data_IF_285669592001
#
_entry.id   IF_285669592001
#
_cell.length_a   1.000
_cell.length_b   1.000
_cell.length_c   1.000
_cell.angle_alpha   90.00
_cell.angle_beta   90.00
_cell.angle_gamma   90.00
#
_symmetry.space_group_name_H-M   'P 1'
#
loop_
_entity.id
_entity.type
_entity.pdbx_description
1 polymer ?
#
# COMPACT_ATOMS: atom_id res chain seq x y z
N UNK A 1 19.01 6.04 2.28
CA UNK A 1 18.85 4.87 0.87
C UNK A 1 20.17 4.02 1.51
N UNK A 2 20.88 4.71 1.04
CA UNK A 2 22.12 4.23 0.75
C UNK A 2 23.01 3.70 2.38
N UNK A 3 22.50 4.46 3.53
CA UNK A 3 22.87 4.29 4.91
C UNK A 3 22.47 3.32 5.48
N UNK A 4 20.99 2.59 4.85
CA UNK A 4 20.30 2.14 5.76
C UNK A 4 19.73 0.42 5.05
N UNK A 5 19.45 0.84 3.35
CA UNK A 5 18.90 -0.27 2.71
C UNK A 5 20.03 -1.28 3.23
N UNK A 6 21.33 -1.84 3.17
CA UNK A 6 21.76 -2.72 3.36
C UNK A 6 21.57 -3.54 4.69
N UNK A 7 20.96 -3.03 5.83
CA UNK A 7 20.29 -3.78 6.91
C UNK A 7 18.90 -3.65 6.67
N UNK A 8 17.98 -3.43 6.17
CA UNK A 8 16.60 -3.31 5.87
C UNK A 8 16.30 -4.00 4.91
N UNK A 9 17.00 -3.92 3.77
CA UNK A 9 16.41 -4.35 2.59
C UNK A 9 14.66 -4.10 1.92
N UNK A 10 14.98 -3.03 2.31
CA UNK A 10 13.39 -2.14 1.46
C UNK A 10 12.96 -2.41 0.09
N UNK A 11 14.44 -2.24 -0.91
CA UNK A 11 14.16 -2.07 -2.08
C UNK A 11 14.66 -3.60 -2.56
N UNK A 12 14.15 -3.71 -3.87
CA UNK A 12 14.99 -4.80 -4.97
C UNK A 12 14.98 -3.95 -5.96
N UNK A 13 14.68 -3.48 -6.59
CA UNK A 13 15.42 -2.06 -7.78
C UNK A 13 15.67 -1.13 -7.12
N UNK A 14 16.57 -0.36 -7.41
CA UNK A 14 16.86 1.50 -7.55
C UNK A 14 17.48 1.90 -8.59
N UNK A 15 16.73 3.06 -8.96
CA UNK A 15 16.84 3.37 -10.01
C UNK A 15 17.47 4.98 -9.79
N UNK A 16 18.72 5.04 -9.07
CA UNK A 16 19.37 6.23 -8.65
C UNK A 16 19.64 7.38 -10.07
N UNK A 17 19.77 6.88 -11.22
CA UNK A 17 20.17 7.73 -12.34
C UNK A 17 18.55 8.18 -13.16
N UNK A 18 17.41 7.38 -13.00
CA UNK A 18 16.57 7.40 -13.53
C UNK A 18 15.20 8.61 -12.86
N UNK A 19 15.53 8.23 -11.60
CA UNK A 19 15.33 9.53 -10.40
C UNK A 19 15.81 10.44 -10.32
N UNK A 20 17.08 10.75 -10.28
CA UNK A 20 17.80 12.12 -10.83
C UNK A 20 17.26 13.01 -11.80
N UNK A 21 17.55 12.37 -13.36
CA UNK A 21 17.22 13.09 -14.45
C UNK A 21 15.62 13.22 -14.33
N UNK A 22 14.63 12.29 -13.88
CA UNK A 22 13.04 12.82 -13.50
C UNK A 22 13.29 13.58 -12.41
N UNK A 23 14.23 13.92 -11.18
CA UNK A 23 13.65 15.19 -10.41
C UNK A 23 13.96 16.48 -11.52
N UNK A 24 15.32 16.70 -12.45
CA UNK A 24 15.86 17.44 -12.80
C UNK A 24 14.87 18.01 -14.28
N UNK A 25 14.02 16.68 -15.05
CA UNK A 25 12.80 17.38 -15.67
C UNK A 25 11.76 18.06 -14.71
N UNK A 26 11.21 17.39 -13.77
CA UNK A 26 10.25 18.04 -13.31
C UNK A 26 10.57 19.68 -12.07
N UNK A 27 11.54 19.49 -11.46
CA UNK A 27 12.27 20.91 -11.43
C UNK A 27 12.09 21.93 -12.52
N UNK A 28 12.19 21.95 -13.69
CA UNK A 28 11.72 22.78 -14.56
C UNK A 28 10.36 23.03 -14.81
N UNK A 29 9.70 22.23 -14.56
CA UNK A 29 7.78 22.28 -14.98
C UNK A 29 7.68 22.93 -13.72
N UNK A 30 8.46 22.91 -12.34
CA UNK A 30 7.99 23.82 -11.02
C UNK A 30 8.38 24.71 -11.30
N UNK A 31 9.55 25.03 -12.20
CA UNK A 31 9.82 26.62 -12.07
C UNK A 31 9.16 26.95 -13.25
N UNK A 32 9.05 26.90 -14.39
CA UNK A 32 7.69 27.37 -15.39
C UNK A 32 6.44 27.58 -15.17
N UNK A 33 6.22 27.18 -13.71
CA UNK A 33 4.72 27.09 -13.46
C UNK A 33 3.61 26.05 -13.84
N UNK A 34 4.09 25.23 -14.36
CA UNK A 34 3.61 23.76 -15.39
C UNK A 34 2.91 22.84 -14.26
N UNK A 35 3.93 22.60 -13.15
CA UNK A 35 3.11 21.46 -12.22
C UNK A 35 3.54 22.32 -10.42
N UNK A 36 2.10 22.76 -10.13
CA UNK A 36 2.50 23.44 -8.83
C UNK A 36 1.56 22.18 -7.85
N UNK A 37 1.22 20.76 -8.36
CA UNK A 37 0.63 20.14 -7.01
C UNK A 37 1.21 19.66 -6.03
N UNK A 38 0.53 19.06 -4.51
CA UNK A 38 1.89 18.29 -3.80
C UNK A 38 2.88 17.50 -3.66
N UNK A 39 2.55 16.61 -4.84
CA UNK A 39 3.44 15.82 -5.14
C UNK A 39 4.34 15.83 -6.29
N UNK A 40 4.79 17.02 -6.45
CA UNK A 40 5.55 17.90 -7.49
C UNK A 40 7.43 17.33 -7.03
N UNK A 41 7.95 17.16 -7.41
CA UNK A 41 9.14 16.61 -6.89
C UNK A 41 9.30 15.37 -5.91
N UNK A 42 8.41 15.00 -5.31
CA UNK A 42 8.61 14.20 -4.19
C UNK A 42 8.72 13.12 -4.58
N UNK A 43 9.20 12.04 -3.68
CA UNK A 43 10.27 10.74 -4.03
C UNK A 43 8.94 9.71 -3.61
N UNK A 44 9.31 8.85 -4.62
CA UNK A 44 8.00 7.58 -4.20
C UNK A 44 8.65 6.13 -4.17
N UNK A 45 8.28 5.43 -3.48
CA UNK A 45 8.76 4.08 -3.25
C UNK A 45 7.76 3.10 -3.81
N UNK A 46 7.88 2.05 -4.64
CA UNK A 46 6.16 1.73 -5.62
C UNK A 46 6.78 -0.19 -5.06
N UNK A 47 6.11 -0.62 -4.63
CA UNK A 47 5.61 -2.31 -4.53
C UNK A 47 6.26 -3.02 -5.78
N UNK A 48 6.91 -4.27 -5.65
CA UNK A 48 7.33 -4.82 -7.05
C UNK A 48 6.51 -5.35 -7.75
N UNK A 49 4.89 -5.17 -7.22
CA UNK A 49 3.55 -6.05 -8.25
C UNK A 49 3.02 -4.42 -9.16
N UNK A 50 3.25 -4.01 -9.40
CA UNK A 50 2.88 -2.52 -9.78
C UNK A 50 3.89 -2.10 -11.16
N UNK A 51 3.61 -2.68 -13.03
CA UNK A 51 4.44 -2.79 -13.76
C UNK A 51 4.70 -1.00 -13.83
N UNK A 52 5.71 -1.09 -14.04
CA UNK A 52 6.63 0.44 -14.34
C UNK A 52 7.17 0.58 -15.58
N UNK A 53 7.02 1.26 -16.73
CA UNK A 53 7.57 1.07 -17.94
C UNK A 53 8.96 1.27 -17.64
N UNK A 54 10.42 0.43 -18.43
CA UNK A 54 11.43 0.67 -18.09
C UNK A 54 12.49 0.33 -17.12
N UNK A 55 11.55 -0.39 -16.22
CA UNK A 55 12.18 -0.77 -14.51
C UNK A 55 11.73 -2.03 -14.88
N UNK A 56 12.46 -2.56 -14.23
CA UNK A 56 12.12 -4.39 -13.56
C UNK A 56 10.86 -4.49 -12.36
N UNK A 57 10.31 -5.13 -13.11
CA UNK A 57 8.58 -5.72 -11.76
C UNK A 57 8.90 -6.76 -11.59
N UNK A 58 9.36 -7.58 -10.58
CA UNK A 58 9.42 -9.10 -10.19
C UNK A 58 8.53 -10.07 -9.52
N UNK A 59 8.03 -8.76 -8.62
CA UNK A 59 6.87 -9.37 -7.68
C UNK A 59 7.68 -9.97 -6.68
N UNK A 60 8.98 -9.74 -6.40
CA UNK A 60 10.10 -10.16 -5.89
C UNK A 60 10.76 -11.52 -5.69
N UNK A 61 9.98 -12.17 -7.16
CA UNK A 61 10.36 -13.81 -7.56
C UNK A 61 11.28 -14.12 -9.14
N UNK A 62 12.31 -14.81 -8.77
CA UNK A 62 13.47 -15.19 -9.69
C UNK A 62 12.25 -15.33 -11.09
N UNK A 63 10.86 -16.11 -11.34
CA UNK A 63 10.48 -15.98 -12.13
C UNK A 63 10.15 -14.56 -13.29
N UNK A 64 10.41 -13.52 -12.32
CA UNK A 64 9.94 -12.54 -13.36
C UNK A 64 11.31 -11.74 -13.20
N UNK A 65 12.69 -12.81 -12.76
CA UNK A 65 13.67 -11.49 -12.43
C UNK A 65 14.01 -10.78 -13.17
N UNK A 66 13.88 -10.71 -14.37
CA UNK A 66 14.05 -10.54 -16.03
C UNK A 66 13.08 -9.69 -16.61
N UNK A 67 11.74 -9.87 -16.21
CA UNK A 67 10.76 -9.05 -16.69
C UNK A 67 10.65 -7.01 -16.59
N UNK A 68 10.55 -6.52 -17.60
CA UNK A 68 10.46 -5.19 -18.18
C UNK A 68 9.20 -4.71 -18.34
N UNK A 69 7.85 -4.80 -18.02
CA UNK A 69 6.92 -4.03 -18.70
C UNK A 69 6.82 -3.29 -19.84
N UNK A 70 5.68 -3.41 -20.27
CA UNK A 70 6.10 -2.32 -21.69
C UNK A 70 5.49 -1.28 -21.67
N UNK A 71 4.53 -1.29 -20.10
CA UNK A 71 3.44 -0.26 -19.78
C UNK A 71 3.39 0.25 -18.17
N UNK A 72 2.99 0.99 -18.04
CA UNK A 72 2.97 1.59 -16.52
C UNK A 72 1.84 1.10 -15.67
N UNK A 73 1.56 0.70 -14.61
CA UNK A 73 0.44 0.94 -13.75
C UNK A 73 -0.45 2.03 -13.89
N UNK A 74 -1.47 2.31 -13.77
CA UNK A 74 -2.35 3.38 -14.02
C UNK A 74 -2.29 4.63 -12.67
N UNK A 75 -2.51 3.50 -11.55
CA UNK A 75 -1.94 4.31 -10.61
C UNK A 75 -0.36 4.95 -10.28
N UNK A 76 0.39 4.57 -10.56
CA UNK A 76 1.98 5.07 -10.86
C UNK A 76 1.91 6.00 -12.24
N UNK A 77 0.94 5.88 -12.96
CA UNK A 77 1.27 7.18 -14.26
C UNK A 77 0.48 8.55 -13.88
N UNK A 78 -0.28 8.20 -12.84
CA UNK A 78 -0.87 9.34 -12.08
C UNK A 78 -0.10 9.88 -11.39
N UNK A 79 0.91 9.10 -10.28
CA UNK A 79 1.80 9.71 -9.83
C UNK A 79 2.73 10.59 -10.76
N UNK A 80 3.53 9.89 -11.88
CA UNK A 80 4.58 10.33 -12.44
C UNK A 80 3.92 11.72 -13.32
N UNK A 81 2.50 12.22 -13.61
CA UNK A 81 1.84 13.15 -13.95
C UNK A 81 1.51 13.48 -13.17
N UNK A 82 1.69 13.52 -11.53
CA UNK A 82 1.24 14.69 -10.63
C UNK A 82 2.89 15.23 -10.27
N UNK A 83 3.97 14.52 -10.71
CA UNK A 83 5.61 15.03 -10.74
C UNK A 83 6.38 13.84 -9.87
N UNK A 84 6.11 13.50 -9.13
CA UNK A 84 6.17 12.31 -8.33
C UNK A 84 7.60 11.77 -9.27
N UNK A 85 8.79 11.48 -8.46
CA UNK A 85 9.71 10.95 -9.04
C UNK A 85 9.74 9.18 -8.09
N UNK A 86 10.11 8.23 -8.86
CA UNK A 86 10.00 7.30 -8.58
C UNK A 86 11.57 6.76 -8.25
N UNK A 87 11.51 6.07 -6.99
CA UNK A 87 13.73 5.71 -6.41
C UNK A 87 13.47 4.59 -6.69
N UNK A 88 12.29 3.78 -7.03
CA UNK A 88 12.74 2.00 -7.15
C UNK A 88 11.50 1.34 -6.44
N UNK A 89 11.68 -0.10 -6.79
CA UNK A 89 10.88 -1.07 -6.84
C UNK A 89 11.09 -1.49 -5.25
N UNK A 90 10.35 -1.29 -4.29
CA UNK A 90 10.08 -2.09 -2.77
C UNK A 90 9.76 -3.49 -2.61
N UNK A 91 10.86 -4.00 -2.03
CA UNK A 91 10.56 -5.21 -1.55
C UNK A 91 9.38 -5.95 -1.15
N UNK A 92 9.02 -7.39 -1.31
CA UNK A 92 7.47 -7.72 -0.50
C UNK A 92 7.55 -9.65 -0.79
N UNK A 93 6.75 -10.01 -0.21
CA UNK A 93 6.35 -11.17 -0.22
C UNK A 93 6.32 -11.63 -2.38
N UNK A 94 6.62 -12.97 -2.23
CA UNK A 94 6.64 -13.45 -3.80
C UNK A 94 5.35 -13.16 -4.19
N UNK A 95 5.04 -12.77 -5.01
CA UNK A 95 3.84 -12.21 -5.73
C UNK A 95 2.31 -12.52 -4.89
N UNK A 96 2.76 -11.28 -3.97
CA UNK A 96 2.35 -10.65 -2.82
C UNK A 96 1.70 -11.98 -2.07
N UNK A 97 1.95 -13.04 -1.95
CA UNK A 97 1.31 -14.62 -0.98
C UNK A 97 2.51 -14.00 0.32
N UNK A 98 1.58 -13.37 1.26
CA UNK A 98 2.59 -13.22 2.66
C UNK A 98 2.49 -12.55 3.53
N UNK A 99 2.84 -12.47 4.38
CA UNK A 99 2.45 -11.24 5.30
C UNK A 99 3.71 -10.98 6.20
N UNK A 100 4.95 -11.25 6.09
CA UNK A 100 6.15 -11.14 6.82
C UNK A 100 7.29 -10.61 5.83
N UNK A 101 6.96 -10.57 4.78
CA UNK A 101 8.24 -10.15 3.36
C UNK A 101 9.34 -11.60 3.11
N UNK A 102 9.06 -12.46 4.24
CA UNK A 102 10.25 -13.44 4.14
C UNK A 102 10.35 -14.30 2.93
N UNK A 103 9.04 -14.48 2.15
CA UNK A 103 9.30 -15.07 1.07
C UNK A 103 10.04 -14.81 -0.28
N UNK A 104 10.53 -13.01 -0.15
CA UNK A 104 10.95 -12.50 -1.45
C UNK A 104 12.22 -13.74 -1.97
N UNK A 105 12.27 -13.86 -3.15
CA UNK A 105 14.14 -14.23 -3.64
C UNK A 105 15.47 -13.47 -3.49
N UNK A 106 14.99 -12.12 -3.17
CA UNK A 106 15.86 -11.37 -3.35
C UNK A 106 16.81 -11.01 -1.41
N UNK A 107 15.54 -12.10 -0.63
CA UNK A 107 16.27 -11.64 0.90
C UNK A 107 14.82 -11.09 1.19
N UNK A 108 15.01 -11.45 2.95
CA UNK A 108 13.74 -10.95 4.39
C UNK A 108 14.40 -9.67 3.78
N UNK A 109 12.92 -8.87 4.39
CA UNK A 109 13.14 -7.58 4.40
C UNK A 109 12.84 -7.25 6.19
N UNK A 110 13.46 -6.27 6.79
CA UNK A 110 13.65 -5.88 7.88
C UNK A 110 12.57 -5.22 8.51
N UNK A 111 12.30 -5.15 10.08
CA UNK A 111 12.14 -3.87 10.58
C UNK A 111 12.92 -2.89 11.24
N UNK A 112 12.51 -1.58 10.23
CA UNK A 112 13.39 -0.23 10.91
C UNK A 112 13.86 -0.15 12.22
N UNK A 113 12.33 -0.46 13.00
CA UNK A 113 12.36 -0.20 14.67
C UNK A 113 13.50 -1.67 15.07
N UNK A 114 13.33 -2.76 14.60
CA UNK A 114 14.19 -3.69 15.30
C UNK A 114 14.45 -4.97 13.86
N UNK A 115 15.68 -4.82 13.88
CA UNK A 115 15.99 -5.81 12.59
C UNK A 115 15.77 -7.15 12.87
N UNK A 116 15.30 -7.85 14.15
CA UNK A 116 15.41 -8.69 14.29
C UNK A 116 13.87 -9.20 13.81
N UNK A 117 13.17 -8.05 13.91
CA UNK A 117 11.80 -8.43 13.73
C UNK A 117 11.46 -8.38 11.90
N UNK A 118 9.97 -9.27 11.64
CA UNK A 118 9.57 -8.55 10.44
C UNK A 118 8.83 -7.13 10.27
N UNK A 119 8.75 -6.74 8.77
CA UNK A 119 8.16 -5.06 8.95
C UNK A 119 6.43 -5.97 8.53
N UNK A 120 6.56 -6.90 8.34
CA UNK A 120 5.05 -7.51 7.95
C UNK A 120 5.04 -7.33 6.51
N UNK A 121 3.74 -7.92 5.52
CA UNK A 121 3.79 -8.02 4.80
C UNK A 121 2.40 -8.38 3.84
N UNK A 122 1.94 -8.35 2.53
CA UNK A 122 3.13 -8.80 1.47
C UNK A 122 3.57 -7.11 0.94
N UNK A 123 3.69 -5.86 1.43
CA UNK A 123 3.83 -4.90 1.41
C UNK A 123 4.91 -4.12 2.34
N UNK A 124 5.54 -5.46 3.22
CA UNK A 124 6.66 -5.03 4.10
C UNK A 124 7.92 -4.21 3.32
N UNK A 125 8.58 -4.41 2.30
CA UNK A 125 9.33 -3.41 1.61
C UNK A 125 8.98 -1.80 1.63
N UNK A 126 8.04 -1.62 1.06
CA UNK A 126 7.44 -0.40 1.12
C UNK A 126 6.74 0.46 2.30
N UNK A 127 6.70 -0.29 3.80
CA UNK A 127 6.44 -0.01 4.93
C UNK A 127 7.59 0.54 5.58
N UNK A 128 8.53 -0.66 5.04
CA UNK A 128 9.72 -0.60 6.04
C UNK A 128 10.86 1.12 5.20
N UNK A 129 10.28 1.16 4.31
CA UNK A 129 11.05 2.07 3.10
C UNK A 129 10.66 3.60 3.73
N UNK A 130 9.00 3.65 3.73
CA UNK A 130 8.62 4.89 4.75
C UNK A 130 9.48 5.13 6.26
N UNK A 131 9.15 3.96 6.81
CA UNK A 131 9.47 3.87 8.13
C UNK A 131 10.97 4.25 8.30
N UNK A 132 12.03 3.65 8.07
CA UNK A 132 13.31 4.18 7.48
C UNK A 132 14.00 5.18 6.88
N UNK A 133 12.92 5.75 6.27
CA UNK A 133 13.14 7.72 5.93
C UNK A 133 13.68 7.43 4.65
N UNK A 134 13.60 6.09 4.19
CA UNK A 134 14.17 5.92 2.90
C UNK A 134 12.98 6.51 1.11
N UNK A 135 12.06 6.69 1.79
CA UNK A 135 10.89 7.67 0.82
C UNK A 135 10.20 8.58 1.70
N UNK A 136 9.86 9.45 1.38
CA UNK A 136 8.70 9.67 1.85
C UNK A 136 7.16 9.16 2.31
N UNK A 137 6.84 8.88 1.12
CA UNK A 137 5.81 7.80 0.83
C UNK A 137 6.34 6.82 0.10
N UNK A 138 5.63 5.74 -0.26
CA UNK A 138 4.79 4.58 -1.08
C UNK A 138 3.86 4.03 -1.59
N UNK A 139 3.61 3.65 -2.73
CA UNK A 139 2.65 2.59 -2.91
C UNK A 139 2.43 1.13 -2.74
N UNK A 140 1.56 0.50 -1.76
CA UNK A 140 1.78 -0.96 -1.59
C UNK A 140 0.19 -1.77 -1.99
N UNK A 141 -0.02 -2.88 -2.08
CA UNK A 141 -1.11 -3.51 -2.26
C UNK A 141 -1.78 -4.31 -1.71
N UNK A 142 -3.15 -4.54 -1.34
CA UNK A 142 -3.75 -5.24 -0.38
C UNK A 142 -4.85 -6.15 -0.96
N UNK A 143 -4.85 -7.31 -0.46
CA UNK A 143 -5.66 -8.52 -0.31
C UNK A 143 -6.00 -9.23 0.66
N UNK A 144 -5.65 -9.20 1.78
CA UNK A 144 -5.86 -9.54 2.74
C UNK A 144 -5.14 -8.71 3.84
N UNK A 145 -5.11 -7.78 3.77
CA UNK A 145 -4.35 -7.13 4.86
C UNK A 145 -2.81 -6.46 4.73
N UNK A 146 -2.32 -6.68 3.42
CA UNK A 146 -1.24 -6.36 2.75
C UNK A 146 -0.34 -4.61 2.96
N UNK A 147 -1.15 -3.79 2.88
CA UNK A 147 -1.11 -2.59 3.16
C UNK A 147 -0.90 -2.57 4.70
N UNK A 148 -2.29 -2.50 5.39
CA UNK A 148 -2.50 -2.43 6.55
C UNK A 148 -1.72 -3.33 7.66
N UNK A 149 -1.40 -3.96 7.76
CA UNK A 149 -0.41 -5.22 8.44
C UNK A 149 0.52 -4.40 9.00
N UNK A 150 1.38 -4.49 7.55
CA UNK A 150 2.79 -3.74 7.50
C UNK A 150 2.97 -2.69 8.05
N UNK A 151 1.81 -1.72 7.66
CA UNK A 151 1.81 -0.24 8.16
C UNK A 151 1.81 -0.16 9.34
N UNK A 152 1.25 -1.05 10.41
CA UNK A 152 0.94 -1.50 11.94
C UNK A 152 2.00 -2.15 12.58
N UNK A 153 2.76 -2.76 11.66
CA UNK A 153 4.07 -3.25 11.97
C UNK A 153 5.45 -2.32 12.07
N UNK A 154 5.12 -1.20 11.46
CA UNK A 154 6.73 -0.47 10.21
C UNK A 154 6.20 1.11 11.65
N UNK A 155 4.57 1.17 12.11
CA UNK A 155 4.53 2.45 12.81
C UNK A 155 4.37 3.58 12.08
N UNK A 156 3.93 3.26 10.60
CA UNK A 156 3.53 4.17 9.59
C UNK A 156 1.76 4.32 9.39
N UNK A 157 1.31 5.04 8.51
CA UNK A 157 0.01 5.01 8.39
C UNK A 157 -0.06 4.48 6.70
N UNK A 158 -1.40 3.30 6.87
CA UNK A 158 -1.71 2.60 5.43
C UNK A 158 -3.33 3.12 5.32
N UNK A 159 -3.66 3.21 3.83
CA UNK A 159 -4.91 3.17 3.55
C UNK A 159 -5.17 2.30 2.52
N UNK A 160 -5.78 1.40 2.49
CA UNK A 160 -6.52 0.37 1.65
C UNK A 160 -7.78 0.92 1.53
N UNK A 161 -7.36 1.36 -0.19
CA UNK A 161 -8.96 2.27 -0.30
C UNK A 161 -10.50 1.21 -0.52
N UNK A 162 -11.84 1.61 -1.09
CA UNK A 162 -12.67 1.01 -1.09
C UNK A 162 -12.35 0.49 -2.60
N UNK A 163 -12.74 -0.82 -2.59
CA UNK A 163 -12.63 -1.46 -3.94
C UNK A 163 -12.83 -0.97 -5.14
N UNK A 164 -12.72 -0.78 -5.92
CA UNK A 164 -12.34 -0.01 -7.45
C UNK A 164 -12.20 1.84 -6.80
N UNK A 165 -12.05 1.87 -6.56
CA UNK A 165 -11.73 3.56 -5.82
C UNK A 165 -10.08 3.71 -6.91
N UNK A 166 -9.26 2.84 -6.87
CA UNK A 166 -8.11 3.26 -7.37
C UNK A 166 -7.75 1.97 -9.09
N UNK A 167 -7.72 2.61 -10.20
CA UNK A 167 -7.21 1.25 -11.11
C UNK A 167 -6.08 0.18 -10.63
N UNK A 168 -6.63 -1.08 -10.97
CA UNK A 168 -5.93 -2.10 -10.82
C UNK A 168 -5.05 -2.41 -12.30
N UNK A 169 -5.25 -1.80 -12.91
CA UNK A 169 -4.87 -2.24 -14.43
C UNK A 169 -3.35 -1.59 -14.19
N UNK A 170 -2.38 -3.01 -14.77
CA UNK A 170 -0.87 -3.13 -14.41
C UNK A 170 -0.76 -3.42 -13.06
N UNK A 171 -0.91 -3.47 -12.56
CA UNK A 171 -0.91 -4.85 -11.30
C UNK A 171 -1.05 -5.58 -11.39
N UNK A 172 0.02 -6.58 -10.55
CA UNK A 172 0.11 -8.19 -10.99
C UNK A 172 -0.83 -8.88 -9.90
N UNK A 173 -1.47 -9.57 -10.20
CA UNK A 173 -2.66 -9.65 -9.22
C UNK A 173 -2.34 -10.66 -8.54
N UNK A 174 -2.96 -11.12 -7.18
CA UNK A 174 -2.76 -11.77 -6.33
C UNK A 174 -4.40 -12.39 -5.94
N UNK A 175 -5.15 -11.64 -6.04
CA UNK A 175 -6.67 -12.05 -5.90
C UNK A 175 -7.80 -10.67 -6.38
N UNK A 176 -7.86 -11.21 -7.65
CA UNK A 176 -8.61 -10.06 -8.43
C UNK A 176 -9.55 -9.37 -7.70
N UNK A 177 -10.45 -10.73 -7.17
CA UNK A 177 -11.60 -10.31 -6.50
C UNK A 177 -11.45 -9.16 -5.11
N UNK A 178 -10.17 -9.26 -4.83
CA UNK A 178 -9.88 -8.72 -3.49
C UNK A 178 -8.86 -7.33 -3.52
N UNK A 179 -8.09 -7.79 -4.54
CA UNK A 179 -6.74 -6.52 -4.61
C UNK A 179 -6.91 -5.10 -4.78
N UNK A 180 -6.23 -4.19 -3.82
CA UNK A 180 -6.58 -2.82 -4.25
C UNK A 180 -5.07 -2.68 -3.97
N UNK A 181 -4.97 -1.35 -4.90
CA UNK A 181 -3.75 -0.22 -4.58
C UNK A 181 -4.03 0.57 -3.57
N UNK A 182 -2.75 0.89 -2.16
CA UNK A 182 -3.41 2.03 -1.66
C UNK A 182 -2.02 2.78 -1.65
N UNK A 183 -1.86 4.19 -0.61
CA UNK A 183 -0.85 4.36 0.12
C UNK A 183 -0.38 4.37 0.94
N UNK A 184 1.32 4.85 1.62
CA UNK A 184 1.94 4.36 2.30
C UNK A 184 2.84 5.76 2.66
N UNK A 185 2.48 6.33 4.69
CA UNK A 185 3.22 7.40 4.06
C UNK A 185 2.99 7.51 6.12
N UNK A 186 3.68 8.75 6.30
CA UNK A 186 3.99 8.91 7.98
C UNK A 186 1.84 9.69 8.53
N UNK A 187 1.68 10.05 7.94
CA UNK A 187 0.27 10.34 8.29
C UNK A 187 -0.73 10.42 7.64
N UNK A 188 -1.96 10.75 8.28
CA UNK A 188 -3.43 10.24 7.25
C UNK A 188 -3.72 11.70 6.43
N UNK A 189 -3.05 12.54 6.91
CA UNK A 189 -3.21 13.64 5.31
C UNK A 189 -2.36 13.59 4.25
N UNK A 190 -0.82 13.09 4.05
CA UNK A 190 -0.07 12.41 3.32
C UNK A 190 -0.95 11.41 2.75
N UNK A 191 -1.05 10.34 2.94
CA UNK A 191 -1.96 9.43 2.70
C UNK A 191 -3.08 9.72 1.60
N UNK A 192 -4.17 10.85 2.44
CA UNK A 192 -5.16 11.56 1.70
C UNK A 192 -4.80 11.68 0.54
N UNK A 193 -3.52 12.77 0.69
CA UNK A 193 -2.78 13.67 -0.52
C UNK A 193 -2.64 12.63 -1.75
N UNK A 194 -1.95 11.58 -1.49
CA UNK A 194 -1.44 10.31 -2.41
C UNK A 194 -2.58 9.46 -2.82
N UNK A 195 -4.10 9.38 -2.14
CA UNK A 195 -4.80 8.71 -2.45
C UNK A 195 -5.62 9.59 -3.61
N UNK A 196 -5.95 10.56 -3.58
CA UNK A 196 -6.78 11.61 -4.20
C UNK A 196 -5.57 11.72 -5.62
N UNK A 197 -4.24 11.54 -5.93
CA UNK A 197 -3.54 11.56 -6.82
C UNK A 197 -3.81 10.17 -7.86
N UNK A 198 -4.12 8.96 -6.63
CA UNK A 198 -3.95 7.78 -7.79
C UNK A 198 -5.48 7.48 -7.98
N UNK A 199 -6.01 8.47 -7.49
CA UNK A 199 -7.81 7.88 -7.86
C UNK A 199 -8.38 8.26 -9.42
N UNK A 200 -8.69 7.34 -9.78
CA UNK A 200 -9.02 7.47 -11.30
C UNK A 200 -10.43 6.29 -11.94
N UNK A 201 -11.09 7.07 -12.80
CA UNK A 201 -11.82 5.81 -13.46
C UNK A 201 -11.17 5.64 -14.52
N UNK A 202 -10.88 3.98 -14.59
CA UNK A 202 -10.30 3.63 -16.10
C UNK A 202 -11.11 2.53 -16.82
N UNK A 203 -11.03 2.72 -18.00
CA UNK A 203 -11.63 2.06 -18.89
C UNK A 203 -11.03 0.74 -19.16
N UNK A 204 -9.67 0.51 -18.59
CA UNK A 204 -8.83 -1.07 -18.85
C UNK A 204 -8.79 -1.65 -17.67
N UNK A 205 -9.29 -1.55 -16.47
CA UNK A 205 -10.05 -1.87 -15.61
C UNK A 205 -11.65 -1.82 -14.97
N UNK A 206 -12.23 -3.26 -15.37
CA UNK A 206 -13.93 -3.41 -15.57
C UNK A 206 -14.52 -3.05 -14.20
N UNK A 207 -13.71 -3.06 -13.05
CA UNK A 207 -13.91 -2.78 -11.43
C UNK A 207 -13.63 -1.80 -10.73
N UNK A 208 -13.05 -0.74 -12.12
CA UNK A 208 -12.53 1.05 -11.32
C UNK A 208 -14.09 1.51 -11.36
N UNK A 209 -14.53 2.12 -10.01
CA UNK A 209 -15.62 2.81 -10.11
C UNK A 209 -15.80 4.22 -10.42
N UNK A 210 -16.48 4.84 -10.77
CA UNK A 210 -16.90 6.59 -11.67
C UNK A 210 -17.14 7.11 -10.50
N UNK A 211 -16.54 8.05 -9.74
CA UNK A 211 -17.02 8.33 -8.42
C UNK A 211 -17.14 9.85 -8.81
N UNK A 212 -18.16 10.45 -7.93
CA UNK A 212 -18.34 11.60 -8.21
C UNK A 212 -17.59 12.90 -7.62
N UNK A 213 -17.19 12.20 -6.29
CA UNK A 213 -16.08 12.94 -5.47
C UNK A 213 -15.00 12.53 -5.05
N UNK A 214 -13.92 12.61 -5.21
CA UNK A 214 -12.30 12.19 -4.55
C UNK A 214 -11.59 13.44 -3.68
N UNK A 215 -12.43 14.61 -3.17
CA UNK A 215 -11.51 15.17 -2.24
C UNK A 215 -11.17 14.64 -0.56
N UNK A 216 -10.84 13.63 -0.87
CA UNK A 216 -10.41 12.88 0.57
C UNK A 216 -9.94 14.17 1.72
N UNK A 217 -9.06 14.94 1.17
CA UNK A 217 -8.41 15.61 2.23
C UNK A 217 -9.46 16.82 3.22
N UNK A 218 -10.46 17.49 2.58
CA UNK A 218 -11.51 17.81 2.74
C UNK A 218 -12.45 17.07 3.82
N UNK A 219 -12.07 15.68 3.46
CA UNK A 219 -13.11 14.66 4.66
C UNK A 219 -12.06 14.52 6.01
N UNK A 220 -10.92 14.96 5.73
CA UNK A 220 -10.16 14.90 6.93
C UNK A 220 -10.89 16.54 8.03
N UNK A 221 -11.41 15.50 9.00
CA UNK A 221 -11.82 16.82 10.60
C UNK A 221 -11.56 16.43 11.43
N UNK A 222 -11.21 17.46 12.50
CA UNK A 222 -10.72 17.15 13.65
C UNK A 222 -11.35 17.18 14.79
N UNK A 223 -13.34 16.48 14.58
CA UNK A 223 -14.04 15.92 15.65
C UNK A 223 -14.28 15.12 15.16
N UNK A 224 -14.52 13.92 16.44
CA UNK A 224 -15.21 13.02 16.25
C UNK A 224 -16.49 12.75 16.77
N UNK A 225 -17.00 13.09 17.07
CA UNK A 225 -18.01 13.72 18.38
C UNK A 225 -19.47 12.33 17.47
N UNK A 226 -19.90 12.10 17.88
CA UNK A 226 -20.92 11.05 17.75
C UNK A 226 -20.73 10.86 16.79
N UNK A 227 -19.36 10.22 16.44
CA UNK A 227 -19.20 8.94 15.28
C UNK A 227 -19.53 7.61 15.97
N UNK A 228 -19.81 6.94 15.49
CA UNK A 228 -19.92 4.85 15.91
C UNK A 228 -18.78 4.11 15.65
N UNK A 229 -17.98 3.89 16.54
CA UNK A 229 -16.82 2.90 16.38
C UNK A 229 -17.56 1.51 17.27
N UNK A 230 -16.97 0.61 16.26
CA UNK A 230 -17.44 -0.55 16.85
C UNK A 230 -15.83 -1.39 16.90
N UNK A 231 -16.46 -2.17 18.17
CA UNK A 231 -15.27 -2.98 18.20
C UNK A 231 -16.04 -4.46 18.55
N UNK A 232 -15.29 -4.85 17.62
CA UNK A 232 -15.65 -6.84 17.40
C UNK A 232 -15.01 -7.70 18.78
N UNK A 233 -15.44 -7.97 19.40
CA UNK A 233 -14.96 -8.66 20.48
C UNK A 233 -14.51 -10.32 20.49
N UNK A 234 -14.76 -10.41 18.93
CA UNK A 234 -13.68 -11.89 18.53
C UNK A 234 -12.04 -11.25 18.09
N UNK A 235 -12.29 -10.20 17.65
CA UNK A 235 -10.50 -9.66 17.45
C UNK A 235 -9.98 -9.46 18.78
N UNK A 236 -10.32 -9.25 20.25
CA UNK A 236 -9.80 -9.58 21.28
C UNK A 236 -9.69 -10.49 22.27
N UNK A 237 -9.95 -11.33 21.67
CA UNK A 237 -9.79 -12.97 22.18
C UNK A 237 -8.98 -13.16 22.72
N UNK A 238 -8.40 -14.90 23.24
CA UNK A 238 -7.40 -15.28 23.19
C UNK A 238 -6.47 -15.28 22.00
N UNK A 239 -5.22 -15.21 21.96
CA UNK A 239 -3.98 -15.29 20.70
C UNK A 239 -3.27 -13.83 20.58
N UNK A 240 -4.33 -12.89 21.15
CA UNK A 240 -3.98 -11.36 21.02
C UNK A 240 -2.83 -10.75 22.04
N UNK A 241 -1.53 -10.52 21.70
CA UNK A 241 -0.50 -10.04 22.58
C UNK A 241 -1.04 -9.00 23.57
N UNK A 242 -1.47 -9.28 24.69
CA UNK A 242 -1.78 -8.30 26.18
C UNK A 242 -1.48 -6.60 25.36
N UNK A 243 -0.26 -6.16 25.18
CA UNK A 243 0.06 -4.78 24.95
C UNK A 243 -0.88 -4.31 23.71
N UNK A 244 -0.94 -5.20 23.17
CA UNK A 244 -1.36 -4.60 21.69
C UNK A 244 -2.96 -4.43 21.99
N UNK A 245 -3.58 -5.69 23.38
CA UNK A 245 -4.81 -5.09 23.22
C UNK A 245 -5.15 -4.14 23.94
N UNK A 246 -4.24 -3.82 25.13
CA UNK A 246 -4.39 -2.51 25.44
C UNK A 246 -4.30 -1.57 24.88
N UNK A 247 -3.29 -1.31 23.97
CA UNK A 247 -2.73 0.05 23.00
C UNK A 247 -4.45 0.39 22.41
N UNK A 248 -5.24 -0.72 21.49
CA UNK A 248 -6.44 -0.51 21.22
C UNK A 248 -7.95 -0.30 21.86
N UNK A 249 -7.45 -0.59 22.92
CA UNK A 249 -8.43 -0.18 24.14
C UNK A 249 -8.38 0.99 24.49
N UNK A 250 -6.91 1.43 24.93
CA UNK A 250 -6.83 3.04 25.26
C UNK A 250 -6.74 3.80 24.10
N UNK A 251 -6.84 3.65 22.76
CA UNK A 251 -6.95 4.44 21.60
C UNK A 251 -8.95 4.54 21.41
N UNK A 252 -9.04 3.68 21.62
CA UNK A 252 -11.15 3.74 22.30
C UNK A 252 -11.23 4.31 22.65
N UNK A 253 -10.59 4.42 24.01
CA UNK A 253 -11.20 5.16 25.39
C UNK A 253 -10.46 6.86 24.69
N UNK A 254 -9.73 6.90 24.12
CA UNK A 254 -9.41 8.41 23.92
C UNK A 254 -10.67 9.05 22.66
N UNK A 255 -10.70 7.87 21.34
CA UNK A 255 -11.49 8.43 21.09
C UNK A 255 -12.86 9.05 21.24
N UNK A 256 -13.19 7.89 22.54
CA UNK A 256 -14.87 8.00 23.34
C UNK A 256 -14.91 9.86 24.31
N UNK A 257 -13.37 9.79 24.80
CA UNK A 257 -13.67 10.92 25.42
C UNK A 257 -13.43 12.59 24.74
N UNK A 258 -13.28 12.17 23.27
CA UNK A 258 -13.49 12.98 22.19
C UNK A 258 -14.92 13.17 21.63
N UNK A 259 -15.69 12.52 22.03
CA UNK A 259 -17.19 12.33 22.07
C UNK A 259 -17.78 11.31 20.85
N UNK A 260 -16.74 10.32 20.76
CA UNK A 260 -17.40 9.16 19.47
C UNK A 260 -18.22 8.53 20.71
N UNK A 261 -19.23 7.60 20.09
CA UNK A 261 -19.76 6.50 20.64
C UNK A 261 -18.83 5.41 20.21
N UNK A 262 -18.45 4.54 21.33
CA UNK A 262 -17.74 3.62 21.38
C UNK A 262 -18.48 2.11 21.81
N UNK A 263 -18.71 1.20 21.26
CA UNK A 263 -19.70 -0.11 21.47
C UNK A 263 -18.91 -1.25 20.94
N UNK A 264 -19.31 -2.27 21.81
CA UNK A 264 -18.69 -3.80 21.17
C UNK A 264 -19.68 -4.25 20.60
N UNK A 265 -18.95 -5.34 19.56
CA UNK A 265 -20.38 -6.14 18.81
C UNK A 265 -19.62 -7.35 18.60
N UNK A 266 -20.64 -8.21 18.53
CA UNK A 266 -20.37 -9.98 17.64
C UNK A 266 -20.21 -9.94 16.03
N UNK A 267 -19.41 -10.75 15.98
CA UNK A 267 -18.84 -10.47 14.54
C UNK A 267 -19.06 -11.77 14.27
N UNK A 268 -20.26 -12.69 14.16
CA UNK A 268 -20.49 -14.16 14.38
C UNK A 268 -19.87 -15.08 12.78
N UNK A 269 -19.45 -14.15 11.72
CA UNK A 269 -19.10 -14.65 10.92
C UNK A 269 -17.65 -14.62 10.94
N UNK A 270 -16.78 -14.27 11.70
CA UNK A 270 -15.26 -13.92 11.20
C UNK A 270 -14.18 -14.92 11.48
N UNK A 271 -15.26 -16.54 12.33
CA UNK A 271 -14.33 -17.78 11.87
C UNK A 271 -14.29 -18.01 10.14
N UNK A 272 -15.29 -18.18 9.52
CA UNK A 272 -14.95 -18.23 8.01
C UNK A 272 -14.26 -17.53 7.01
N UNK A 273 -14.19 -15.88 7.74
CA UNK A 273 -12.92 -15.18 7.29
C UNK A 273 -11.97 -15.46 6.26
N UNK A 274 -10.79 -16.36 7.18
CA UNK A 274 -9.80 -16.62 6.41
C UNK A 274 -10.26 -18.11 5.38
N UNK A 275 -11.21 -19.28 5.47
CA UNK A 275 -11.70 -20.57 4.49
C UNK A 275 -12.04 -19.64 3.40
N UNK A 276 -12.86 -18.27 3.63
CA UNK A 276 -13.54 -17.78 2.69
C UNK A 276 -12.28 -17.09 1.31
N UNK A 277 -11.40 -16.56 2.27
CA UNK A 277 -10.25 -16.03 1.61
C UNK A 277 -9.35 -16.78 0.50
N UNK A 278 -8.82 -17.84 1.42
CA UNK A 278 -8.64 -19.18 0.44
C UNK A 278 -9.38 -19.23 -0.78
N UNK A 279 -10.40 -19.81 -0.17
CA UNK A 279 -11.63 -20.64 -1.46
C UNK A 279 -11.77 -19.40 -2.55
N UNK A 280 -11.43 -18.33 -2.31
CA UNK A 280 -11.46 -17.03 -3.48
C UNK A 280 -10.43 -17.10 -4.02
N UNK A 281 -9.32 -17.16 -3.53
CA UNK A 281 -8.05 -16.80 -3.96
C UNK A 281 -7.51 -18.39 -5.28
N UNK A 282 -8.31 -19.32 -4.46
CA UNK A 282 -8.08 -20.65 -5.41
C UNK A 282 -8.87 -20.80 -6.38
N UNK A 283 -10.63 -20.21 -6.60
CA UNK A 283 -11.91 -20.23 -7.07
C UNK A 283 -11.55 -19.00 -8.56
N UNK A 284 -10.48 -18.15 -7.99
CA UNK A 284 -10.99 -16.37 -8.55
C UNK A 284 -10.79 -16.90 -10.29
N UNK A 285 -11.05 -16.34 -11.06
CA UNK A 285 -11.06 -16.52 -12.45
C UNK A 285 -9.39 -15.84 -12.83
N UNK A 286 -8.46 -16.82 -12.93
CA UNK A 286 -7.15 -16.23 -13.70
C UNK A 286 -7.30 -15.35 -15.16
N UNK A 287 -6.48 -14.80 -15.53
CA UNK A 287 -6.47 -14.21 -17.25
C UNK A 287 -5.87 -15.52 -18.22
N UNK A 288 -5.80 -16.99 -17.71
CA UNK A 288 -5.82 -18.29 -18.08
C UNK A 288 -7.10 -19.15 -18.45
N UNK A 289 -8.01 -18.79 -17.35
CA UNK A 289 -9.24 -19.25 -17.91
C UNK A 289 -10.27 -18.69 -18.75
N UNK A 290 -10.37 -17.36 -18.61
CA UNK A 290 -10.68 -16.51 -19.93
C UNK A 290 -10.45 -16.67 -21.65
N UNK A 291 -9.73 -17.68 -21.85
CA UNK A 291 -9.76 -18.72 -22.65
C UNK A 291 -10.14 -19.63 -23.53
N UNK A 292 -10.58 -20.47 -22.14
CA UNK A 292 -11.92 -21.85 -22.25
C UNK A 292 -13.02 -21.78 -22.18
N UNK A 293 -13.92 -19.85 -22.44
CA UNK A 293 -15.31 -19.58 -22.24
C UNK A 293 -15.59 -19.12 -23.48
#
# INVERSE_FOLDING_TARGET
IEKVEKDVNSFVTLDKEGALKRAEEVQKLIDDGTLTGPLAGVPVAIKDNMCTKGMLTTCSSKILGNFQPMFTAEAVKNLEAAGAVILGKTNMDEFAMGSTTETSYFGPAKNPWNLEHVPGGSSGGSCAAVAAEEAPYALGSDTGGSIRQPSSFCGVTGIKPTYGTVSRYGLIAYGSSLDQIGPIAKDVTDCATILETITSYDKKDSTSVKREETDFISALVDDVKGMKIGIPRDYLGEGLDPEVKEAILAAAKTLEEKGAIVEEFDLSLVEYAIPAYYCLLYTSPSPRDAHES
#
